data_IF_721552480922
#
_entry.id   IF_721552480922
#
_cell.length_a   1.000
_cell.length_b   1.000
_cell.length_c   1.000
_cell.angle_alpha   90.00
_cell.angle_beta   90.00
_cell.angle_gamma   90.00
#
_symmetry.space_group_name_H-M   'P 1'
#
loop_
_entity.id
_entity.type
_entity.pdbx_description
1 polymer ?
#
# COMPACT_ATOMS: atom_id res chain seq x y z
N UNK A 1 26.66 -33.51 -27.54
CA UNK A 1 25.52 -32.78 -27.45
C UNK A 1 24.98 -32.76 -25.89
N UNK A 2 25.05 -31.77 -25.05
CA UNK A 2 25.02 -32.49 -23.83
C UNK A 2 24.07 -31.37 -23.49
N UNK A 3 22.96 -32.06 -22.88
CA UNK A 3 21.94 -30.88 -22.00
C UNK A 3 22.35 -30.48 -20.58
N UNK A 4 22.24 -29.68 -20.70
CA UNK A 4 22.73 -29.16 -19.56
C UNK A 4 20.84 -28.45 -18.71
N UNK A 5 20.82 -29.90 -17.95
CA UNK A 5 19.07 -29.30 -17.39
C UNK A 5 19.05 -28.08 -15.71
N UNK A 6 18.73 -27.71 -16.31
CA UNK A 6 18.64 -26.37 -15.17
C UNK A 6 17.94 -26.80 -14.08
N UNK A 7 17.78 -26.60 -12.69
CA UNK A 7 17.09 -27.24 -11.38
C UNK A 7 16.30 -25.67 -11.66
N UNK A 8 14.94 -26.13 -11.75
CA UNK A 8 13.92 -25.44 -11.30
C UNK A 8 13.40 -26.30 -10.40
N UNK A 9 13.80 -25.66 -9.18
CA UNK A 9 12.76 -26.38 -7.84
C UNK A 9 13.63 -26.07 -6.38
N UNK A 10 13.64 -24.56 -5.93
CA UNK A 10 14.07 -24.44 -4.76
C UNK A 10 13.74 -22.84 -4.27
N UNK A 11 12.64 -22.35 -4.07
CA UNK A 11 11.91 -21.38 -3.59
C UNK A 11 10.54 -21.38 -2.98
N UNK A 12 10.26 -22.58 -2.41
CA UNK A 12 8.52 -22.62 -1.87
C UNK A 12 8.86 -23.15 -0.44
N UNK A 13 9.43 -22.93 0.49
CA UNK A 13 9.71 -23.17 1.12
C UNK A 13 10.22 -22.45 2.58
N UNK A 14 9.77 -21.04 2.52
CA UNK A 14 10.54 -20.75 4.25
C UNK A 14 9.39 -19.29 4.58
N UNK A 15 8.26 -20.08 4.38
CA UNK A 15 7.41 -19.25 5.48
C UNK A 15 6.57 -20.58 5.85
N UNK A 16 6.97 -21.16 6.95
CA UNK A 16 6.56 -21.39 8.07
C UNK A 16 7.23 -21.93 9.22
N UNK A 17 7.89 -20.78 9.62
CA UNK A 17 8.24 -20.81 11.42
C UNK A 17 7.95 -19.51 11.94
N UNK A 18 6.71 -19.11 12.10
CA UNK A 18 6.39 -18.31 13.79
C UNK A 18 6.08 -19.18 14.54
N UNK A 19 7.20 -19.16 15.47
CA UNK A 19 6.43 -19.83 16.52
C UNK A 19 5.86 -19.26 17.18
N UNK A 20 4.69 -19.98 18.19
CA UNK A 20 3.48 -19.85 18.79
C UNK A 20 3.91 -19.53 19.96
N UNK A 21 4.48 -18.75 20.71
CA UNK A 21 4.94 -18.45 22.33
C UNK A 21 4.08 -17.18 22.66
N UNK A 22 3.15 -17.76 23.79
CA UNK A 22 2.84 -17.33 24.89
C UNK A 22 1.53 -16.98 25.28
N UNK A 23 0.34 -18.53 24.93
CA UNK A 23 -0.19 -18.48 25.77
C UNK A 23 0.49 -18.72 27.58
N UNK A 24 0.65 -17.74 27.81
CA UNK A 24 0.99 -17.71 29.28
C UNK A 24 -0.39 -17.25 30.37
N UNK A 25 -1.11 -18.26 30.87
CA UNK A 25 -2.32 -18.42 31.51
C UNK A 25 -1.76 -17.93 33.08
N UNK A 26 -2.26 -17.03 33.43
CA UNK A 26 -2.00 -16.54 34.86
C UNK A 26 -3.54 -16.35 35.50
N UNK A 27 -3.50 -17.24 36.27
CA UNK A 27 -4.85 -17.60 37.03
C UNK A 27 -4.08 -16.24 38.42
N UNK A 28 -4.71 -15.61 38.21
CA UNK A 28 -4.67 -14.77 39.10
C UNK A 28 -6.37 -14.18 39.68
N UNK A 29 -6.39 -14.79 41.56
CA UNK A 29 -8.09 -14.43 41.59
C UNK A 29 -8.36 -13.25 41.66
N UNK A 30 -9.24 -12.91 41.14
CA UNK A 30 -9.82 -11.31 41.58
C UNK A 30 -10.48 -11.38 42.99
N UNK A 31 -10.00 -10.02 43.58
CA UNK A 31 -11.18 -9.49 44.17
C UNK A 31 -12.00 -8.73 43.78
N UNK A 32 -13.47 -8.61 44.67
CA UNK A 32 -14.41 -8.46 44.00
C UNK A 32 -14.33 -7.16 43.42
N UNK A 33 -14.87 -6.85 42.37
CA UNK A 33 -14.86 -5.19 41.81
C UNK A 33 -16.47 -5.11 41.87
N UNK A 34 -17.08 -4.39 42.16
CA UNK A 34 -18.19 -3.76 42.20
C UNK A 34 -18.64 -3.87 40.68
N UNK A 35 -19.19 -4.50 40.24
CA UNK A 35 -19.86 -4.43 38.73
C UNK A 35 -20.97 -3.25 38.79
N UNK A 36 -20.36 -1.75 38.47
CA UNK A 36 -20.44 -0.64 37.92
C UNK A 36 -20.81 -0.61 36.65
N UNK A 37 -22.17 -0.16 35.91
CA UNK A 37 -22.37 -0.76 35.20
C UNK A 37 -21.65 0.15 33.24
N UNK A 38 -20.95 -0.88 33.08
CA UNK A 38 -19.66 -1.12 31.85
C UNK A 38 -20.89 -0.78 31.11
N UNK A 39 -20.19 0.49 30.50
CA UNK A 39 -20.74 1.18 28.85
C UNK A 39 -19.72 0.26 28.32
N UNK A 40 -20.72 -0.92 27.61
CA UNK A 40 -20.61 -2.12 26.84
C UNK A 40 -20.19 -0.88 25.37
N UNK A 41 -19.08 -0.80 25.09
CA UNK A 41 -18.77 0.02 23.82
C UNK A 41 -18.75 -0.62 22.69
N UNK A 42 -19.58 -0.62 21.73
CA UNK A 42 -19.82 -1.68 20.83
C UNK A 42 -18.15 -1.40 19.87
N UNK A 43 -18.71 -2.18 19.07
CA UNK A 43 -17.27 -1.94 17.92
C UNK A 43 -17.42 -0.65 16.79
N UNK A 44 -18.97 -0.44 16.94
CA UNK A 44 -19.35 0.64 15.93
C UNK A 44 -18.08 1.95 16.20
N UNK A 45 -18.30 1.82 18.46
CA UNK A 45 -17.91 2.67 18.64
C UNK A 45 -16.36 3.23 18.90
N UNK A 46 -15.63 1.81 19.24
CA UNK A 46 -14.44 1.83 18.88
C UNK A 46 -13.71 2.38 17.36
N UNK A 47 -14.67 1.54 16.40
CA UNK A 47 -14.36 2.68 14.62
C UNK A 47 -14.49 3.78 14.88
N UNK A 48 -15.44 4.32 15.61
CA UNK A 48 -15.90 6.09 15.24
C UNK A 48 -14.51 6.24 15.93
N UNK A 49 -14.26 6.13 17.76
CA UNK A 49 -13.23 6.57 18.54
C UNK A 49 -11.62 6.81 17.39
N UNK A 50 -11.21 5.21 16.73
CA UNK A 50 -10.21 5.23 15.36
C UNK A 50 -10.06 5.97 14.34
N UNK A 51 -11.16 6.18 13.64
CA UNK A 51 -11.36 7.14 12.56
C UNK A 51 -11.37 8.52 13.06
N UNK A 52 -11.62 9.32 14.21
CA UNK A 52 -11.33 10.46 14.88
C UNK A 52 -10.25 10.67 15.35
N UNK A 53 -9.80 10.00 15.67
CA UNK A 53 -8.27 9.98 16.58
C UNK A 53 -7.52 10.06 15.41
N UNK A 54 -7.64 9.43 13.92
CA UNK A 54 -6.99 9.48 12.94
C UNK A 54 -7.49 11.07 12.35
N UNK A 55 -8.43 11.83 12.20
CA UNK A 55 -8.64 12.56 11.68
C UNK A 55 -8.14 13.97 12.47
N UNK A 56 -7.94 14.09 13.86
CA UNK A 56 -7.08 15.14 14.38
C UNK A 56 -5.75 15.37 13.67
N UNK A 57 -5.13 14.43 13.58
CA UNK A 57 -3.58 14.44 12.93
C UNK A 57 -3.81 14.76 11.42
N UNK A 58 -4.76 14.84 10.70
CA UNK A 58 -3.88 14.90 9.12
C UNK A 58 -3.94 16.46 9.16
N UNK A 59 -3.06 16.35 7.99
CA UNK A 59 -2.38 17.81 7.59
C UNK A 59 -2.15 17.61 5.73
N UNK A 60 -2.33 19.30 5.16
CA UNK A 60 -2.11 19.18 3.69
C UNK A 60 -0.79 19.52 3.39
N UNK A 61 -0.20 19.01 2.59
CA UNK A 61 0.89 18.81 2.08
C UNK A 61 1.39 18.46 0.78
N UNK A 62 1.87 18.80 0.20
CA UNK A 62 3.07 18.69 -1.21
C UNK A 62 3.45 17.51 -1.14
N UNK A 63 3.20 16.64 -2.47
CA UNK A 63 4.03 15.34 -2.01
C UNK A 63 4.52 14.86 -3.75
N UNK A 64 5.47 14.63 -3.64
CA UNK A 64 5.79 13.61 -4.78
C UNK A 64 5.31 12.29 -4.79
N UNK A 65 4.92 11.78 -5.89
CA UNK A 65 4.24 10.52 -5.83
C UNK A 65 4.13 9.86 -7.04
N UNK A 66 4.15 8.41 -7.11
CA UNK A 66 4.09 7.65 -8.43
C UNK A 66 3.30 6.58 -8.29
N UNK A 67 2.61 5.81 -8.74
CA UNK A 67 1.84 4.01 -8.92
C UNK A 67 2.87 3.48 -9.46
N UNK A 68 2.78 2.24 -9.11
CA UNK A 68 3.29 0.93 -9.73
C UNK A 68 2.07 -0.03 -9.54
N UNK A 69 2.00 -0.98 -10.78
CA UNK A 69 0.78 -1.45 -10.53
C UNK A 69 1.76 -2.81 -11.12
N UNK A 70 0.76 -4.60 -10.71
CA UNK A 70 1.55 -5.46 -10.82
C UNK A 70 0.67 -6.17 -11.59
N UNK A 71 1.12 -6.80 -12.44
CA UNK A 71 0.29 -8.32 -13.48
C UNK A 71 0.88 -9.24 -13.12
N UNK A 72 0.30 -10.17 -12.22
CA UNK A 72 0.67 -11.39 -11.84
C UNK A 72 0.52 -12.14 -12.82
N UNK A 73 -0.66 -12.58 -14.01
CA UNK A 73 -0.43 -13.17 -14.96
C UNK A 73 0.56 -12.93 -16.18
N UNK A 74 1.24 -11.73 -16.28
CA UNK A 74 1.84 -11.94 -17.61
C UNK A 74 3.30 -11.64 -16.80
N UNK A 75 3.43 -11.38 -15.80
CA UNK A 75 4.63 -10.88 -14.81
C UNK A 75 5.22 -9.47 -15.41
N UNK A 76 3.84 -8.94 -15.43
CA UNK A 76 4.73 -7.37 -16.46
C UNK A 76 4.17 -6.50 -14.55
N UNK A 77 5.01 -5.07 -15.27
CA UNK A 77 5.05 -3.93 -14.04
C UNK A 77 4.93 -3.11 -14.64
N UNK A 78 4.28 -2.45 -14.40
CA UNK A 78 4.22 -0.90 -15.25
C UNK A 78 4.51 -0.37 -14.13
N UNK A 79 4.67 1.15 -14.54
CA UNK A 79 5.49 2.35 -13.44
C UNK A 79 5.31 4.13 -13.68
N UNK A 80 4.35 4.24 -13.24
CA UNK A 80 3.91 6.09 -13.63
C UNK A 80 5.43 6.70 -13.42
N UNK A 81 5.49 8.03 -14.16
CA UNK A 81 6.40 9.22 -13.61
C UNK A 81 6.25 9.81 -12.34
N UNK A 82 7.10 9.90 -11.72
CA UNK A 82 7.09 10.90 -10.67
C UNK A 82 6.15 12.45 -10.61
N UNK A 83 4.97 12.47 -10.23
CA UNK A 83 4.41 13.95 -10.33
C UNK A 83 4.41 14.47 -8.60
N UNK A 84 4.15 15.64 -8.94
CA UNK A 84 4.44 16.41 -7.74
C UNK A 84 2.72 17.29 -7.65
N UNK A 85 1.96 16.87 -6.35
CA UNK A 85 0.65 16.78 -5.78
C UNK A 85 0.60 17.93 -4.82
N UNK A 86 -0.07 18.72 -4.81
CA UNK A 86 -0.33 19.79 -3.98
C UNK A 86 -1.72 19.02 -2.78
N UNK A 87 -1.58 20.53 -1.75
CA UNK A 87 -2.91 19.66 -0.94
C UNK A 87 -3.23 18.48 -0.70
N UNK A 88 -1.95 17.43 -0.84
CA UNK A 88 -2.87 16.04 -0.39
C UNK A 88 -2.71 16.20 1.02
N UNK A 89 -3.86 15.21 1.59
CA UNK A 89 -3.97 15.21 2.93
C UNK A 89 -3.10 13.66 3.26
N UNK A 90 -2.09 14.34 4.05
CA UNK A 90 -1.90 12.96 4.83
C UNK A 90 -1.59 12.70 6.31
N UNK A 91 -1.55 11.92 7.09
CA UNK A 91 -1.63 11.64 8.68
C UNK A 91 -0.18 11.58 9.07
N UNK A 92 0.40 11.80 10.01
CA UNK A 92 1.55 12.19 11.39
C UNK A 92 2.32 11.17 10.51
N UNK A 93 1.93 9.89 10.13
CA UNK A 93 3.11 9.27 9.70
C UNK A 93 3.48 9.40 8.27
N UNK A 94 2.82 10.34 7.48
CA UNK A 94 2.96 10.67 6.15
C UNK A 94 2.43 9.87 5.09
N UNK A 95 1.85 9.08 5.43
CA UNK A 95 0.31 7.96 4.59
C UNK A 95 -0.36 9.01 3.97
N UNK A 96 -0.59 8.64 2.79
CA UNK A 96 -1.96 9.69 2.13
C UNK A 96 -2.87 9.08 2.27
N UNK A 97 -3.94 9.87 2.70
CA UNK A 97 -5.51 9.34 3.67
C UNK A 97 -6.20 9.02 2.01
N UNK A 98 -6.42 9.19 1.07
CA UNK A 98 -6.97 8.89 -0.08
C UNK A 98 -6.19 7.99 -0.85
N UNK A 99 -5.12 7.30 -0.02
CA UNK A 99 -4.36 6.02 -1.47
C UNK A 99 -5.40 5.22 -2.18
N UNK A 100 -6.30 4.42 -1.59
CA UNK A 100 -6.93 3.70 -2.46
C UNK A 100 -7.90 4.28 -3.43
N UNK A 101 -8.28 5.59 -3.82
CA UNK A 101 -8.71 6.65 -4.41
C UNK A 101 -7.54 6.58 -5.87
N UNK A 102 -6.16 7.37 -5.40
CA UNK A 102 -5.16 7.29 -6.09
C UNK A 102 -4.79 6.12 -7.00
N UNK A 103 -4.83 4.88 -6.06
CA UNK A 103 -4.06 3.30 -6.36
C UNK A 103 -5.56 3.01 -7.46
N UNK A 104 -6.64 3.01 -7.65
CA UNK A 104 -7.67 3.31 -8.10
C UNK A 104 -7.68 4.06 -9.67
N UNK A 105 -7.13 5.29 -9.32
CA UNK A 105 -6.97 6.15 -10.38
C UNK A 105 -5.87 5.76 -11.37
N UNK A 106 -4.77 4.87 -11.26
CA UNK A 106 -3.62 4.22 -11.80
C UNK A 106 -4.12 2.80 -12.33
N UNK A 107 -5.17 1.98 -11.76
CA UNK A 107 -5.31 0.60 -11.91
C UNK A 107 -6.66 0.90 -12.79
N UNK A 108 -7.23 1.89 -13.18
CA UNK A 108 -8.46 2.26 -14.02
C UNK A 108 -7.88 2.86 -15.48
N UNK A 109 -6.46 3.51 -15.02
CA UNK A 109 -6.02 3.80 -16.21
C UNK A 109 -4.76 2.69 -17.37
N UNK A 110 -4.11 1.80 -16.21
CA UNK A 110 -3.55 0.82 -16.64
C UNK A 110 -4.66 -0.35 -17.68
N UNK A 111 -5.62 -0.29 -16.70
CA UNK A 111 -6.57 -1.54 -17.43
C UNK A 111 -7.38 -0.87 -18.64
N UNK A 112 -7.75 -0.05 -18.50
CA UNK A 112 -8.30 1.07 -19.98
C UNK A 112 -7.25 0.56 -21.32
N UNK A 113 -6.28 1.15 -20.77
CA UNK A 113 -4.96 1.93 -21.59
C UNK A 113 -4.07 0.59 -22.13
N UNK A 114 -3.97 -0.73 -21.41
CA UNK A 114 -3.18 -1.78 -21.37
C UNK A 114 -4.12 -3.33 -21.80
N UNK A 115 -5.20 -3.51 -21.60
CA UNK A 115 -6.31 -4.36 -21.33
C UNK A 115 -5.77 -5.44 -20.55
N UNK A 116 -5.21 -5.35 -19.25
CA UNK A 116 -5.10 -5.94 -17.97
C UNK A 116 -6.38 -5.75 -17.38
N UNK A 117 -6.63 -6.78 -16.82
CA UNK A 117 -7.60 -7.05 -16.16
C UNK A 117 -7.07 -7.22 -14.73
N UNK A 118 -6.03 -8.11 -14.42
CA UNK A 118 -5.68 -9.04 -13.00
C UNK A 118 -4.40 -7.75 -12.52
N UNK A 119 -4.49 -6.88 -12.12
CA UNK A 119 -3.65 -5.64 -11.42
C UNK A 119 -3.52 -5.41 -10.03
N UNK A 120 -2.66 -5.58 -9.47
CA UNK A 120 -2.53 -4.65 -8.17
C UNK A 120 -1.80 -3.57 -8.12
N UNK A 121 -2.37 -2.33 -7.63
CA UNK A 121 -1.68 -1.11 -7.53
C UNK A 121 -1.11 -1.03 -6.03
N UNK A 122 0.01 -0.10 -6.16
CA UNK A 122 0.56 0.71 -5.38
C UNK A 122 0.81 1.69 -5.02
N UNK A 123 0.57 2.80 -4.71
CA UNK A 123 1.13 3.94 -4.62
C UNK A 123 2.53 4.52 -3.62
N UNK A 124 3.02 5.01 -3.80
CA UNK A 124 4.48 5.53 -3.14
C UNK A 124 4.30 6.88 -3.00
N UNK A 125 4.59 7.78 -1.86
CA UNK A 125 4.30 9.55 -1.74
C UNK A 125 5.35 9.76 -0.88
N UNK A 126 6.18 10.73 -1.28
CA UNK A 126 7.24 11.33 -0.68
C UNK A 126 7.13 13.35 -0.42
N UNK A 127 7.36 13.77 0.73
CA UNK A 127 8.23 14.81 0.69
C UNK A 127 9.44 15.47 -0.36
N UNK A 128 10.17 14.74 -0.19
CA UNK A 128 11.44 14.53 -1.44
C UNK A 128 11.48 13.55 -2.85
N UNK A 129 11.45 14.55 -4.16
CA UNK A 129 11.37 14.02 -5.25
C UNK A 129 12.78 13.19 -5.21
N UNK A 130 14.01 13.47 -4.48
CA UNK A 130 15.23 12.80 -4.73
C UNK A 130 14.99 11.42 -3.76
N UNK A 131 13.95 11.38 -3.28
CA UNK A 131 13.68 10.20 -2.36
C UNK A 131 13.20 8.88 -3.10
N UNK A 132 12.24 10.16 -4.14
CA UNK A 132 10.96 9.10 -5.10
C UNK A 132 11.78 8.68 -6.25
N UNK A 133 12.82 9.42 -6.44
CA UNK A 133 13.53 9.08 -7.91
C UNK A 133 14.50 7.90 -7.50
N UNK A 134 15.11 7.42 -6.33
CA UNK A 134 15.79 6.32 -5.63
C UNK A 134 14.79 5.22 -5.73
N UNK A 135 13.83 5.58 -4.89
CA UNK A 135 12.69 4.77 -5.03
C UNK A 135 12.14 4.09 -6.43
N UNK A 136 11.79 4.80 -7.10
CA UNK A 136 11.34 4.20 -8.40
C UNK A 136 12.44 3.59 -8.70
N UNK A 137 13.70 3.87 -9.27
CA UNK A 137 15.13 2.87 -9.35
C UNK A 137 15.48 1.84 -8.89
N UNK A 138 15.22 1.80 -7.43
CA UNK A 138 15.17 0.33 -6.90
C UNK A 138 14.04 -0.59 -7.10
N UNK A 139 12.77 0.02 -7.76
CA UNK A 139 11.41 -0.65 -8.20
C UNK A 139 12.05 -1.22 -9.55
N UNK A 140 12.03 -0.86 -10.66
CA UNK A 140 12.67 -0.96 -11.54
C UNK A 140 14.18 -1.75 -12.01
N UNK A 141 14.76 -1.49 -11.37
CA UNK A 141 15.92 -2.37 -11.04
C UNK A 141 15.29 -4.10 -10.63
N UNK A 142 14.54 -3.83 -9.58
CA UNK A 142 14.36 -5.22 -9.01
C UNK A 142 13.06 -6.13 -10.35
N UNK A 143 12.20 -5.24 -10.51
CA UNK A 143 11.67 -5.98 -11.80
C UNK A 143 12.49 -6.61 -12.76
N UNK A 144 13.79 -5.67 -13.21
CA UNK A 144 14.47 -6.31 -14.20
C UNK A 144 15.02 -7.65 -13.71
N UNK A 145 15.86 -7.90 -12.32
CA UNK A 145 16.03 -8.78 -11.85
C UNK A 145 15.28 -9.84 -11.65
N UNK A 146 14.41 -9.71 -11.02
CA UNK A 146 12.97 -10.89 -10.96
C UNK A 146 12.39 -11.02 -12.37
N UNK A 147 13.62 -10.77 -13.53
CA UNK A 147 12.61 -11.36 -14.68
C UNK A 147 11.14 -10.50 -15.33
N UNK A 148 10.55 -9.62 -14.66
CA UNK A 148 9.47 -9.06 -14.73
C UNK A 148 9.69 -7.59 -16.14
N UNK A 149 8.54 -8.02 -16.90
CA UNK A 149 8.47 -7.35 -18.28
C UNK A 149 7.95 -5.45 -17.66
N UNK A 150 8.91 -4.54 -17.62
CA UNK A 150 8.95 -3.48 -17.15
C UNK A 150 8.29 -2.57 -18.14
N UNK A 151 6.98 -1.75 -17.82
CA UNK A 151 6.42 -0.73 -18.61
C UNK A 151 6.52 0.42 -17.90
N UNK A 152 6.80 1.26 -18.57
CA UNK A 152 6.95 3.04 -18.29
C UNK A 152 5.73 2.98 -19.06
N UNK A 153 4.69 3.91 -17.77
CA UNK A 153 3.27 4.51 -18.20
C UNK A 153 3.45 5.79 -18.26
N UNK A 154 3.24 6.51 -19.41
CA UNK A 154 3.22 8.05 -20.06
C UNK A 154 2.27 8.13 -20.39
N UNK A 155 1.86 9.65 -20.12
CA UNK A 155 0.57 10.09 -20.08
C UNK A 155 -0.76 10.14 -18.94
N UNK A 156 -0.01 9.28 -18.05
CA UNK A 156 -1.17 8.99 -16.63
C UNK A 156 -1.08 10.03 -15.63
N UNK A 157 -2.25 11.34 -15.26
CA UNK A 157 -1.86 12.17 -14.29
C UNK A 157 -2.81 11.77 -13.15
N UNK A 158 -2.00 11.93 -11.75
CA UNK A 158 -3.19 11.81 -10.61
C UNK A 158 -4.08 12.90 -10.47
N UNK A 159 -5.27 12.55 -10.17
CA UNK A 159 -6.39 14.33 -9.87
C UNK A 159 -6.29 14.13 -8.17
N UNK A 160 -6.38 15.39 -7.47
CA UNK A 160 -6.34 14.99 -6.10
C UNK A 160 -8.12 14.53 -5.81
N UNK A 161 -8.59 13.57 -5.08
CA UNK A 161 -10.13 13.14 -5.07
C UNK A 161 -10.63 14.20 -4.10
N UNK A 162 -10.30 15.00 -3.37
CA UNK A 162 -10.96 15.52 -2.14
C UNK A 162 -10.91 17.02 -3.04
N UNK A 163 -10.60 17.32 -3.93
CA UNK A 163 -10.95 18.68 -4.81
C UNK A 163 -12.34 17.89 -6.33
N UNK A 164 -12.66 17.43 -5.97
CA UNK A 164 -13.82 17.16 -7.03
C UNK A 164 -15.05 16.89 -6.48
N UNK A 165 -15.08 16.82 -4.66
CA UNK A 165 -16.25 16.54 -4.18
C UNK A 165 -16.84 18.00 -3.91
N UNK A 166 -16.60 19.01 -4.60
CA UNK A 166 -16.94 20.52 -3.96
C UNK A 166 -18.08 20.89 -5.51
N UNK A 167 -18.49 19.70 -6.14
CA UNK A 167 -19.61 20.43 -7.54
C UNK A 167 -20.74 20.21 -7.13
#
# INVERSE_FOLDING_TARGET
MRKVLKPFFTVVLLFAAFPLLAQRSGTTKDPTLNRGEGLEMTRSDLDKMRNQSQDKNSRQVDVYMFASSFSLLDSVLYVSEIQKLENVTVNNKWFVKERAAFEKQFTDYVRTGYNDSQLTSIIFSEKNKKVERRRVRLIKRNAKTNGFKLIEVSGFSFSNPTVSSSK
#
